data_IF_436195759240
#
_entry.id   IF_436195759240
#
_cell.length_a   1.000
_cell.length_b   1.000
_cell.length_c   1.000
_cell.angle_alpha   90.00
_cell.angle_beta   90.00
_cell.angle_gamma   90.00
#
_symmetry.space_group_name_H-M   'P 1'
#
loop_
_entity.id
_entity.type
_entity.pdbx_description
1 polymer ?
#
# COMPACT_ATOMS: atom_id res chain seq x y z
N UNK A 1 -56.50 38.70 -14.89
CA UNK A 1 -54.64 38.89 -14.51
C UNK A 1 -54.48 39.07 -13.12
N UNK A 2 -53.64 38.08 -12.78
CA UNK A 2 -52.71 38.00 -11.53
C UNK A 2 -52.15 36.28 -11.15
N UNK A 3 -50.62 35.78 -11.75
CA UNK A 3 -50.89 34.81 -11.41
C UNK A 3 -49.68 34.92 -10.42
N UNK A 4 -49.67 34.58 -9.66
CA UNK A 4 -48.65 34.55 -8.27
C UNK A 4 -47.95 33.48 -8.81
N UNK A 5 -46.71 33.11 -9.18
CA UNK A 5 -45.70 32.48 -9.55
C UNK A 5 -45.40 32.11 -8.20
N UNK A 6 -45.31 30.24 -7.91
CA UNK A 6 -44.92 29.20 -6.89
C UNK A 6 -43.37 29.57 -6.92
N UNK A 7 -42.30 29.90 -6.67
CA UNK A 7 -41.07 29.88 -6.82
C UNK A 7 -40.74 28.27 -6.13
N UNK A 8 -40.33 27.58 -6.45
CA UNK A 8 -39.84 25.86 -5.96
C UNK A 8 -38.08 25.92 -5.50
N UNK A 9 -38.43 26.31 -4.29
CA UNK A 9 -36.41 26.25 -4.00
C UNK A 9 -36.55 24.89 -3.88
N UNK A 10 -35.66 24.23 -4.83
CA UNK A 10 -34.96 22.87 -4.91
C UNK A 10 -34.13 23.41 -3.83
N UNK A 11 -33.38 22.23 -3.11
CA UNK A 11 -32.42 22.20 -2.01
C UNK A 11 -31.24 21.49 -3.11
N UNK A 12 -30.51 22.08 -3.13
CA UNK A 12 -28.70 21.50 -3.88
C UNK A 12 -28.28 20.42 -2.86
N UNK A 13 -28.40 19.33 -2.64
CA UNK A 13 -28.07 18.74 -1.97
C UNK A 13 -26.38 17.90 -2.45
N UNK A 14 -25.92 18.73 -2.04
CA UNK A 14 -24.04 18.36 -2.00
C UNK A 14 -23.86 17.41 -1.58
N UNK A 15 -23.79 15.88 -2.91
CA UNK A 15 -23.29 14.95 -2.49
C UNK A 15 -21.52 14.86 -2.29
N UNK A 16 -21.17 14.83 -0.83
CA UNK A 16 -19.61 15.19 -0.87
C UNK A 16 -19.11 13.31 -0.67
N UNK A 17 -18.57 13.18 -1.92
CA UNK A 17 -18.06 11.55 -2.08
C UNK A 17 -16.60 11.83 -0.70
N UNK A 18 -17.16 11.51 0.21
CA UNK A 18 -16.20 10.88 1.05
C UNK A 18 -15.11 9.42 0.51
N UNK A 19 -14.06 9.64 -0.18
CA UNK A 19 -13.13 8.80 -1.01
C UNK A 19 -12.91 7.93 0.39
N UNK A 20 -13.24 6.36 0.37
CA UNK A 20 -12.97 5.37 1.11
C UNK A 20 -11.62 4.94 0.81
N UNK A 21 -10.85 5.79 2.08
CA UNK A 21 -9.55 4.96 2.30
C UNK A 21 -9.34 3.78 2.88
N UNK A 22 -9.39 2.64 1.76
CA UNK A 22 -8.89 1.42 2.70
C UNK A 22 -7.57 0.90 2.82
N UNK A 23 -7.12 0.74 4.18
CA UNK A 23 -5.99 0.49 4.89
C UNK A 23 -6.03 -1.25 5.48
N UNK A 24 -5.43 -1.95 4.45
CA UNK A 24 -5.59 -3.45 4.93
C UNK A 24 -4.36 -3.32 5.71
N UNK A 25 -4.82 -4.42 6.93
CA UNK A 25 -4.06 -4.63 8.51
C UNK A 25 -3.98 -5.93 8.34
N UNK A 26 -2.54 -6.64 9.37
CA UNK A 26 -2.46 -7.82 9.54
C UNK A 26 -4.01 -7.65 11.13
N UNK A 27 -4.22 -8.82 10.90
CA UNK A 27 -5.44 -9.47 12.19
C UNK A 27 -4.27 -9.99 12.87
N UNK A 28 -4.20 -10.15 14.27
CA UNK A 28 -3.16 -10.34 15.24
C UNK A 28 -4.06 -11.10 16.52
N UNK A 29 -5.18 -11.89 16.64
CA UNK A 29 -5.67 -12.22 17.92
C UNK A 29 -5.98 -11.01 18.96
N UNK A 30 -7.09 -10.10 18.33
CA UNK A 30 -7.38 -9.12 18.85
C UNK A 30 -6.70 -7.48 18.54
N UNK A 31 -5.29 -7.95 18.25
CA UNK A 31 -4.70 -6.72 18.19
C UNK A 31 -4.87 -6.68 16.49
N UNK A 32 -4.09 -5.29 15.87
CA UNK A 32 -4.43 -5.21 14.56
C UNK A 32 -2.52 -4.34 14.36
N UNK A 33 -1.83 -5.09 13.14
CA UNK A 33 -0.64 -4.33 12.50
C UNK A 33 -1.06 -3.72 11.46
N UNK A 34 -0.20 -2.84 11.19
CA UNK A 34 -0.33 -2.10 10.01
C UNK A 34 0.25 -1.10 9.46
N UNK A 35 0.40 -0.26 7.94
CA UNK A 35 1.29 0.52 7.90
C UNK A 35 2.00 1.35 8.54
N UNK A 36 3.41 1.70 8.58
CA UNK A 36 4.22 2.04 9.42
C UNK A 36 4.91 1.92 10.92
N UNK A 37 3.96 0.52 11.28
CA UNK A 37 4.34 -0.09 12.68
C UNK A 37 5.79 -0.81 12.32
N UNK A 38 6.33 -0.79 13.43
CA UNK A 38 7.71 -1.63 12.93
C UNK A 38 8.02 -3.05 13.12
N UNK A 39 9.22 -3.62 12.93
CA UNK A 39 8.96 -5.54 12.57
C UNK A 39 8.81 -5.54 14.28
N UNK A 40 9.92 -4.84 14.84
CA UNK A 40 9.60 -5.08 16.60
C UNK A 40 8.01 -5.27 17.52
N UNK A 41 6.90 -4.40 16.72
CA UNK A 41 5.98 -4.25 16.56
C UNK A 41 4.88 -5.31 16.42
N UNK A 42 5.12 -5.67 14.87
CA UNK A 42 4.54 -6.67 14.41
C UNK A 42 4.77 -7.69 15.32
N UNK A 43 5.94 -8.49 15.74
CA UNK A 43 6.63 -9.70 16.43
C UNK A 43 5.71 -9.11 17.75
N UNK A 44 5.52 -8.58 18.33
CA UNK A 44 5.21 -8.11 19.84
C UNK A 44 3.19 -8.81 19.57
N UNK A 45 2.93 -8.21 18.30
CA UNK A 45 1.43 -8.20 18.47
C UNK A 45 0.83 -9.67 17.92
N UNK A 46 1.83 -9.67 16.61
CA UNK A 46 1.13 -11.40 15.67
C UNK A 46 2.30 -12.57 16.38
N UNK A 47 3.29 -12.46 16.68
CA UNK A 47 4.46 -13.43 16.89
C UNK A 47 5.65 -13.88 16.07
N UNK A 48 5.77 -14.77 15.66
CA UNK A 48 7.21 -14.93 14.77
C UNK A 48 6.28 -15.39 13.59
N UNK A 49 6.33 -14.83 12.45
CA UNK A 49 6.04 -15.50 11.27
C UNK A 49 6.41 -16.60 10.91
N UNK A 50 5.76 -17.43 9.94
CA UNK A 50 6.02 -18.79 9.25
C UNK A 50 7.34 -18.97 8.21
N UNK A 51 7.35 -17.28 7.61
CA UNK A 51 8.37 -17.32 7.02
C UNK A 51 9.03 -15.93 6.94
N UNK A 52 9.65 -15.80 6.30
CA UNK A 52 10.87 -14.64 5.90
C UNK A 52 11.65 -14.51 5.13
N UNK A 53 11.73 -13.35 3.82
CA UNK A 53 12.37 -13.64 2.40
C UNK A 53 12.93 -11.69 2.32
N UNK A 54 13.99 -11.91 1.93
CA UNK A 54 14.27 -10.84 1.35
C UNK A 54 13.94 -10.74 -0.35
N UNK A 55 13.17 -9.47 -0.37
CA UNK A 55 12.73 -9.45 -1.77
C UNK A 55 13.12 -8.61 -2.88
N UNK A 56 13.21 -8.36 -3.93
CA UNK A 56 13.58 -7.69 -4.64
C UNK A 56 12.18 -6.74 -5.18
N UNK A 57 11.73 -5.56 -5.14
CA UNK A 57 10.55 -4.73 -5.37
C UNK A 57 11.36 -3.73 -6.41
N UNK A 58 10.64 -3.78 -7.56
CA UNK A 58 11.51 -2.78 -8.73
C UNK A 58 10.74 -1.40 -8.29
N UNK A 59 11.23 -0.70 -8.28
CA UNK A 59 10.70 1.05 -8.48
C UNK A 59 11.32 1.75 -9.62
N UNK A 60 10.63 2.68 -9.71
CA UNK A 60 10.90 3.63 -11.14
C UNK A 60 11.74 4.51 -10.44
N UNK A 61 13.32 4.88 -11.21
CA UNK A 61 13.77 6.08 -10.56
C UNK A 61 14.21 6.45 -12.16
N UNK A 62 14.45 7.74 -11.81
CA UNK A 62 15.06 8.87 -12.53
C UNK A 62 16.69 8.94 -12.53
N UNK A 63 17.39 8.23 -13.65
CA UNK A 63 18.89 7.82 -14.08
C UNK A 63 18.86 9.41 -14.85
N UNK A 64 19.99 10.18 -15.15
CA UNK A 64 20.96 10.87 -15.69
C UNK A 64 22.06 9.51 -16.57
N UNK A 65 21.94 9.68 -17.88
CA UNK A 65 22.77 8.96 -18.86
C UNK A 65 23.24 9.91 -19.57
N UNK A 66 24.51 9.55 -19.81
CA UNK A 66 24.85 10.07 -21.20
C UNK A 66 24.87 10.47 -22.31
N UNK A 67 24.70 11.18 -23.37
CA UNK A 67 24.57 11.04 -24.87
C UNK A 67 26.21 10.34 -25.34
N UNK A 68 25.47 9.33 -26.00
CA UNK A 68 26.35 9.22 -26.85
C UNK A 68 27.03 9.45 -27.58
N UNK A 69 26.68 10.62 -27.63
CA UNK A 69 27.40 11.38 -29.14
C UNK A 69 28.38 12.56 -28.29
N UNK A 70 29.39 12.94 -28.84
CA UNK A 70 30.21 13.94 -27.71
C UNK A 70 29.80 15.38 -28.00
N UNK A 71 29.66 16.04 -26.81
CA UNK A 71 29.15 17.41 -26.26
C UNK A 71 27.53 17.46 -26.46
N UNK A 72 26.89 16.06 -26.66
CA UNK A 72 25.25 16.00 -26.39
C UNK A 72 24.78 16.49 -25.10
N UNK A 73 23.81 16.32 -25.12
CA UNK A 73 22.84 16.62 -23.70
C UNK A 73 23.11 15.34 -22.59
N UNK A 74 23.24 15.54 -21.65
CA UNK A 74 23.13 14.33 -20.56
C UNK A 74 21.45 14.25 -20.73
N UNK A 75 21.07 12.71 -20.91
CA UNK A 75 19.19 12.13 -20.73
C UNK A 75 18.68 12.07 -19.55
N UNK A 76 17.77 12.29 -19.42
CA UNK A 76 16.78 11.46 -18.32
C UNK A 76 16.11 10.30 -18.78
N UNK A 77 16.43 9.29 -17.88
CA UNK A 77 15.48 7.53 -18.54
C UNK A 77 15.09 6.86 -17.04
N UNK A 78 13.93 6.62 -16.90
CA UNK A 78 13.29 5.93 -16.12
C UNK A 78 13.71 4.50 -16.06
N UNK A 79 14.40 3.82 -14.96
CA UNK A 79 14.79 2.88 -14.77
C UNK A 79 13.97 2.18 -13.86
N UNK A 80 13.92 0.68 -13.58
CA UNK A 80 13.57 -0.34 -12.60
C UNK A 80 14.52 -0.57 -11.26
N UNK A 81 14.71 -0.01 -10.80
CA UNK A 81 15.74 -0.49 -9.64
C UNK A 81 15.08 -1.55 -8.65
N UNK A 82 16.25 -2.57 -8.48
CA UNK A 82 15.69 -3.05 -7.87
C UNK A 82 15.96 -2.51 -5.54
N UNK A 83 15.04 -2.42 -5.18
CA UNK A 83 15.04 -1.56 -3.82
C UNK A 83 14.34 -3.12 -2.64
N UNK A 84 15.71 -2.90 -2.29
CA UNK A 84 15.77 -4.43 -1.74
C UNK A 84 14.68 -4.26 -0.05
N UNK A 85 13.40 -5.49 0.05
CA UNK A 85 12.55 -5.23 1.33
C UNK A 85 12.40 -6.21 1.85
N UNK A 86 11.67 -6.54 2.84
CA UNK A 86 11.66 -8.02 2.93
C UNK A 86 9.84 -8.74 3.26
N UNK A 87 9.79 -9.55 3.00
CA UNK A 87 8.03 -10.21 2.95
C UNK A 87 8.61 -10.71 4.31
N UNK A 88 7.18 -11.00 5.33
CA UNK A 88 7.25 -11.33 6.17
C UNK A 88 5.90 -12.36 5.91
N UNK A 89 5.67 -13.54 5.75
CA UNK A 89 4.40 -14.31 6.00
C UNK A 89 3.46 -15.09 7.36
N UNK A 90 2.54 -14.78 7.41
CA UNK A 90 2.34 -15.36 9.00
C UNK A 90 0.78 -16.13 8.33
N UNK A 91 0.42 -17.29 9.39
CA UNK A 91 -0.74 -18.03 9.16
C UNK A 91 -1.86 -17.50 10.15
N UNK A 92 -2.99 -17.01 9.55
CA UNK A 92 -4.57 -16.87 10.54
C UNK A 92 -5.16 -17.81 10.35
N UNK A 93 -4.65 -18.96 10.10
CA UNK A 93 -5.86 -20.32 10.56
C UNK A 93 -6.48 -21.21 9.37
N UNK A 94 -7.08 -22.16 9.52
CA UNK A 94 -7.21 -23.38 8.05
C UNK A 94 -8.31 -22.06 7.77
N UNK A 95 -8.41 -22.64 6.41
CA UNK A 95 -9.52 -21.73 5.53
C UNK A 95 -9.49 -19.81 5.39
N UNK A 96 -8.58 -19.58 6.08
CA UNK A 96 -7.93 -17.91 5.87
C UNK A 96 -7.11 -17.50 4.62
N UNK A 97 -6.79 -16.16 4.58
CA UNK A 97 -5.62 -16.44 3.15
C UNK A 97 -4.22 -16.13 4.55
N UNK A 98 -3.24 -16.25 3.80
CA UNK A 98 -2.10 -15.73 4.86
C UNK A 98 -1.92 -14.43 4.86
N UNK A 99 -1.47 -13.75 5.33
CA UNK A 99 -0.95 -12.55 5.72
C UNK A 99 0.44 -12.17 5.36
N UNK A 100 0.32 -11.12 4.08
CA UNK A 100 1.99 -11.21 3.94
C UNK A 100 2.04 -9.13 4.41
N UNK A 101 3.14 -9.40 5.29
CA UNK A 101 3.39 -7.76 5.61
C UNK A 101 5.17 -8.02 4.65
N UNK A 102 5.11 -6.96 4.01
CA UNK A 102 6.30 -5.89 3.62
C UNK A 102 7.01 -5.56 4.55
N UNK A 103 8.03 -5.29 4.57
CA UNK A 103 9.13 -4.03 5.33
C UNK A 103 10.08 -3.86 4.34
N UNK A 104 9.80 -2.01 4.73
CA UNK A 104 10.85 -1.11 3.83
C UNK A 104 11.37 -0.37 5.08
N UNK A 105 12.75 -0.21 5.17
CA UNK A 105 13.72 0.48 6.12
C UNK A 105 12.93 -0.06 7.57
N UNK A 106 12.53 -1.20 7.77
CA UNK A 106 12.45 -2.05 9.00
C UNK A 106 10.69 -1.49 9.44
N UNK A 107 9.97 -0.59 8.88
CA UNK A 107 8.87 -0.01 9.05
C UNK A 107 7.50 -0.69 7.61
N UNK A 108 6.08 -1.51 8.32
CA UNK A 108 5.49 -2.16 7.25
C UNK A 108 5.27 -1.13 6.65
N UNK A 109 5.51 -1.69 5.46
CA UNK A 109 4.99 -0.52 4.34
C UNK A 109 3.47 -1.09 3.81
N UNK A 110 3.46 -2.42 3.38
CA UNK A 110 2.33 -2.91 2.82
C UNK A 110 1.88 -4.38 3.97
N UNK A 111 0.34 -4.53 3.79
CA UNK A 111 0.00 -5.77 4.19
C UNK A 111 -1.05 -6.08 2.73
N UNK A 112 -0.84 -7.18 3.05
CA UNK A 112 -1.79 -8.34 1.43
C UNK A 112 -1.73 -9.73 2.24
N UNK A 113 -2.97 -10.23 1.19
CA UNK A 113 -3.30 -11.39 1.44
C UNK A 113 -2.63 -12.38 -0.05
N UNK A 114 -1.82 -13.31 0.97
CA UNK A 114 -1.86 -14.87 0.45
C UNK A 114 -2.27 -15.72 -0.31
N UNK A 115 -1.99 -16.69 -0.71
CA UNK A 115 -2.34 -18.24 -0.99
C UNK A 115 -3.66 -18.21 0.16
N UNK A 116 -4.99 -19.13 0.14
CA UNK A 116 -5.56 -19.23 1.05
C UNK A 116 -5.32 -20.80 1.68
N UNK A 117 -5.08 -20.81 2.80
CA UNK A 117 -4.50 -22.13 3.30
C UNK A 117 -5.50 -23.05 3.30
N UNK A 118 -5.53 -24.36 3.02
CA UNK A 118 -6.47 -25.33 2.79
C UNK A 118 -6.37 -26.30 4.33
#
# INVERSE_FOLDING_TARGET
MRTLAAIALLPLAAVMHTGVASAQSLSCNGSLSGVGDSKFSVVQKCGEPMSKEFVCVPRPQVAWVLSPYPGGPAQQVVTQQCVPMEDWVYHRGQGNFLGIVRFYNGAVESVRDGDRVR
#
